data_IF_878065537850
#
_entry.id   IF_878065537850
#
_cell.length_a   1.000
_cell.length_b   1.000
_cell.length_c   1.000
_cell.angle_alpha   90.00
_cell.angle_beta   90.00
_cell.angle_gamma   90.00
#
_symmetry.space_group_name_H-M   'P 1'
#
loop_
_entity.id
_entity.type
_entity.pdbx_description
1 polymer ?
#
# COMPACT_ATOMS: atom_id res chain seq x y z
N UNK A 1 -6.62 11.07 15.41
CA UNK A 1 -6.07 11.26 13.51
C UNK A 1 -5.10 9.85 13.82
N UNK A 2 -4.68 9.67 12.42
CA UNK A 2 -4.05 8.00 12.49
C UNK A 2 -2.73 8.47 13.45
N UNK A 3 -1.89 7.86 14.56
CA UNK A 3 -0.64 8.05 15.22
C UNK A 3 0.09 7.05 14.28
N UNK A 4 1.22 7.36 14.43
CA UNK A 4 2.60 6.70 13.74
C UNK A 4 2.52 5.59 14.89
N UNK A 5 2.82 4.57 14.35
CA UNK A 5 3.37 3.11 15.06
C UNK A 5 4.93 2.76 15.39
N UNK A 6 5.54 2.75 16.21
CA UNK A 6 6.82 1.76 16.52
C UNK A 6 6.64 1.19 15.63
N UNK A 7 7.78 0.75 14.58
CA UNK A 7 8.29 -0.18 13.70
C UNK A 7 8.31 -1.13 13.88
N UNK A 8 8.80 -1.99 15.11
CA UNK A 8 9.08 -2.58 16.11
C UNK A 8 8.02 -3.56 16.34
N UNK A 9 6.95 -2.59 16.80
CA UNK A 9 5.43 -3.16 17.04
C UNK A 9 4.52 -3.93 15.41
N UNK A 10 5.05 -3.33 14.32
CA UNK A 10 4.74 -3.93 12.83
C UNK A 10 5.30 -5.26 12.04
N UNK A 11 4.76 -5.93 11.48
CA UNK A 11 5.23 -6.95 10.51
C UNK A 11 5.29 -6.48 9.30
N UNK A 12 6.41 -6.89 8.82
CA UNK A 12 7.07 -7.04 7.25
C UNK A 12 5.65 -7.41 6.62
N UNK A 13 4.74 -7.06 5.26
CA UNK A 13 3.72 -7.65 4.81
C UNK A 13 5.11 -8.58 3.53
N UNK A 14 4.11 -9.67 2.99
CA UNK A 14 5.00 -9.96 1.68
C UNK A 14 4.74 -9.95 0.62
N UNK A 15 5.79 -8.52 0.31
CA UNK A 15 5.73 -8.17 -1.04
C UNK A 15 6.85 -8.94 -1.40
N UNK A 16 7.25 -9.02 -2.94
CA UNK A 16 7.74 -10.08 -3.90
C UNK A 16 8.13 -9.84 -5.06
N UNK A 17 8.73 -10.21 -5.75
CA UNK A 17 9.72 -10.38 -7.30
C UNK A 17 8.51 -10.79 -8.44
N UNK A 18 6.96 -10.99 -7.96
CA UNK A 18 6.00 -11.62 -8.81
C UNK A 18 5.56 -10.03 -9.46
N UNK A 19 5.81 -9.25 -9.47
CA UNK A 19 4.85 -8.09 -10.11
C UNK A 19 6.09 -6.99 -10.33
N UNK A 20 5.29 -6.32 -11.25
CA UNK A 20 6.59 -5.03 -11.86
C UNK A 20 5.80 -3.21 -11.28
N UNK A 21 4.99 -3.42 -10.44
CA UNK A 21 4.85 -2.41 -9.83
C UNK A 21 5.73 -1.17 -9.88
N UNK A 22 5.39 0.13 -9.69
CA UNK A 22 6.21 1.35 -9.63
C UNK A 22 6.67 1.28 -8.17
N UNK A 23 5.63 1.71 -7.55
CA UNK A 23 5.90 2.04 -5.96
C UNK A 23 6.84 0.64 -5.31
N UNK A 24 5.90 -0.55 -5.27
CA UNK A 24 6.39 -1.47 -4.25
C UNK A 24 7.61 -2.56 -4.69
N UNK A 25 7.47 -2.86 -6.31
CA UNK A 25 8.20 -4.48 -6.34
C UNK A 25 9.32 -4.07 -5.99
N UNK A 26 10.38 -5.14 -5.47
CA UNK A 26 11.45 -5.03 -5.55
C UNK A 26 12.89 -5.04 -7.01
N UNK A 27 12.02 -5.59 -7.99
CA UNK A 27 12.70 -5.87 -9.35
C UNK A 27 12.21 -4.70 -9.76
N UNK A 28 11.42 -3.45 -10.16
CA UNK A 28 11.21 -2.80 -11.08
C UNK A 28 12.75 -1.76 -10.77
N UNK A 29 13.53 -1.90 -11.98
CA UNK A 29 14.77 -0.84 -11.93
C UNK A 29 15.07 0.72 -11.47
N UNK A 30 13.37 0.68 -11.86
CA UNK A 30 12.85 2.56 -12.00
C UNK A 30 12.03 2.88 -10.95
N UNK A 31 11.40 1.72 -9.95
CA UNK A 31 11.44 1.46 -9.12
C UNK A 31 11.07 2.52 -7.97
N UNK A 32 10.03 2.83 -7.08
CA UNK A 32 10.36 3.43 -5.69
C UNK A 32 10.88 1.83 -4.34
N UNK A 33 10.64 1.15 -4.80
CA UNK A 33 11.00 -0.55 -4.02
C UNK A 33 10.72 0.21 -2.11
N UNK A 34 9.16 0.53 -2.28
CA UNK A 34 8.71 0.81 -1.04
C UNK A 34 8.46 -0.45 -0.22
N UNK A 35 8.94 -0.94 1.14
CA UNK A 35 8.38 -1.86 1.99
C UNK A 35 7.52 -1.54 3.17
N UNK A 36 6.14 -2.05 3.21
CA UNK A 36 4.87 -1.85 4.01
C UNK A 36 4.70 -2.80 4.97
N UNK A 37 4.20 -2.26 5.83
CA UNK A 37 4.31 -3.06 7.81
C UNK A 37 3.00 -2.94 8.32
N UNK A 38 1.97 -4.13 8.36
CA UNK A 38 0.88 -3.88 8.71
C UNK A 38 0.91 -4.10 11.00
N UNK A 39 0.27 -2.86 11.45
CA UNK A 39 -0.05 -3.08 12.83
C UNK A 39 -1.23 -3.13 13.05
N UNK A 40 -1.62 -4.55 13.07
CA UNK A 40 -3.27 -5.57 13.65
C UNK A 40 -3.33 -4.22 14.63
N UNK A 41 -3.29 -4.13 15.77
CA UNK A 41 -3.89 -2.99 16.38
C UNK A 41 -4.18 -1.46 16.72
N UNK A 42 -3.68 -0.69 15.32
CA UNK A 42 -3.98 0.34 14.86
C UNK A 42 -4.55 0.53 13.56
N UNK A 43 -4.71 -1.03 13.03
CA UNK A 43 -5.99 -1.45 12.10
C UNK A 43 -4.86 -0.36 10.46
N UNK A 44 -4.11 -0.03 10.53
CA UNK A 44 -3.25 0.26 9.65
C UNK A 44 -2.38 0.28 9.13
N UNK A 45 -1.51 0.31 8.12
CA UNK A 45 -0.31 0.05 6.92
C UNK A 45 0.56 0.91 7.30
N UNK A 46 2.02 0.96 7.66
CA UNK A 46 3.13 1.84 7.35
C UNK A 46 4.48 1.48 6.58
N UNK A 47 4.78 2.52 5.83
CA UNK A 47 6.05 2.57 5.21
C UNK A 47 6.91 3.36 5.65
N UNK A 48 8.23 3.42 5.99
CA UNK A 48 9.28 4.36 6.53
C UNK A 48 9.96 4.52 4.97
N UNK A 49 9.99 5.64 4.65
CA UNK A 49 10.77 5.78 2.98
C UNK A 49 11.39 7.20 3.11
N UNK A 50 12.27 7.02 2.22
CA UNK A 50 13.48 7.51 2.40
C UNK A 50 13.57 8.33 0.91
N UNK A 51 12.31 9.20 -0.12
CA UNK A 51 12.72 9.43 -1.34
C UNK A 51 14.16 9.65 -2.00
N UNK A 52 14.47 8.95 -3.31
CA UNK A 52 15.98 8.88 -3.91
C UNK A 52 15.76 10.68 -4.56
N UNK A 53 16.87 11.33 -4.65
CA UNK A 53 17.03 12.76 -5.10
C UNK A 53 16.44 12.36 -6.82
N UNK A 54 16.20 11.64 -7.25
CA UNK A 54 15.61 11.49 -8.78
C UNK A 54 14.33 11.77 -8.81
N UNK A 55 13.28 11.46 -7.95
CA UNK A 55 12.33 11.35 -7.68
C UNK A 55 11.81 13.10 -7.19
N UNK A 56 12.53 13.88 -7.17
CA UNK A 56 12.37 15.34 -6.91
C UNK A 56 11.90 16.22 -7.93
N UNK A 57 10.89 16.89 -7.94
CA UNK A 57 10.04 18.09 -8.74
C UNK A 57 11.41 18.91 -8.83
N UNK A 58 10.99 20.32 -7.76
CA UNK A 58 12.09 21.36 -7.56
C UNK A 58 13.06 21.39 -6.54
N UNK A 59 14.65 21.88 -6.84
CA UNK A 59 14.95 21.64 -5.72
C UNK A 59 15.40 19.83 -5.01
N UNK A 60 15.44 20.15 -3.65
CA UNK A 60 15.01 18.28 -2.68
C UNK A 60 13.66 18.42 -2.71
N UNK A 61 12.56 19.35 -3.43
CA UNK A 61 11.33 18.17 -2.86
C UNK A 61 10.70 17.77 -3.50
N UNK A 62 10.59 16.38 -3.15
CA UNK A 62 9.74 15.02 -3.55
C UNK A 62 8.56 15.44 -4.56
N UNK A 63 8.68 15.54 -6.04
CA UNK A 63 7.56 16.00 -6.73
C UNK A 63 5.99 15.63 -5.92
N UNK A 64 4.80 16.30 -6.10
CA UNK A 64 3.70 16.12 -5.67
C UNK A 64 3.22 14.75 -6.45
N UNK A 65 3.22 14.59 -7.47
CA UNK A 65 3.13 13.02 -8.22
C UNK A 65 3.60 12.01 -7.53
N UNK A 66 4.95 12.02 -6.70
CA UNK A 66 5.33 11.10 -6.20
C UNK A 66 5.09 11.01 -4.68
N UNK A 67 4.49 11.96 -3.94
CA UNK A 67 3.75 11.67 -2.87
C UNK A 67 2.82 11.71 -3.27
N UNK A 68 1.95 11.60 -4.06
CA UNK A 68 0.27 11.09 -4.38
C UNK A 68 0.64 9.66 -4.51
N UNK A 69 2.10 9.07 -5.29
CA UNK A 69 2.10 7.76 -5.71
C UNK A 69 2.41 6.95 -4.15
N UNK A 70 2.86 7.53 -3.42
CA UNK A 70 3.39 6.82 -1.87
C UNK A 70 2.01 6.70 -0.96
N UNK A 71 1.58 7.72 -0.89
CA UNK A 71 0.01 7.70 -0.54
C UNK A 71 -1.00 6.33 -1.29
N UNK A 72 -1.15 6.37 -2.20
CA UNK A 72 -1.66 5.64 -2.94
C UNK A 72 -1.38 4.01 -2.53
N UNK A 73 0.22 3.63 -2.50
CA UNK A 73 0.78 2.20 -2.54
C UNK A 73 0.42 2.52 -0.70
N UNK A 74 0.49 3.29 0.00
CA UNK A 74 0.00 2.93 1.55
C UNK A 74 -1.26 2.57 1.63
N UNK A 75 -2.11 3.60 1.01
CA UNK A 75 -3.94 3.14 0.94
C UNK A 75 -3.86 1.77 0.44
N UNK A 76 -3.52 1.81 -0.70
CA UNK A 76 -3.29 0.11 -1.01
C UNK A 76 -3.11 -0.81 -0.78
N UNK A 77 -1.76 -1.42 -0.09
CA UNK A 77 -1.50 -1.87 0.80
C UNK A 77 -2.51 -2.19 2.09
N UNK A 78 -3.13 -0.74 2.69
CA UNK A 78 -4.15 -1.51 3.98
C UNK A 78 -5.30 -1.88 3.08
N UNK A 79 -5.61 -1.30 1.82
CA UNK A 79 -6.80 -2.29 1.35
C UNK A 79 -6.44 -3.91 1.19
N UNK A 80 -5.89 -4.10 0.45
CA UNK A 80 -5.24 -5.56 0.62
C UNK A 80 -4.79 -6.45 1.75
N UNK A 81 -4.41 -5.57 2.65
CA UNK A 81 -4.01 -6.32 3.90
C UNK A 81 -5.38 -6.20 4.57
N UNK A 82 -6.04 -5.61 5.22
CA UNK A 82 -7.56 -5.54 6.19
C UNK A 82 -8.65 -5.96 5.31
N UNK A 83 -8.87 -5.83 3.70
CA UNK A 83 -9.79 -6.23 3.41
C UNK A 83 -9.92 -7.44 2.77
N UNK A 84 -8.46 -8.12 2.45
CA UNK A 84 -7.82 -9.32 1.79
C UNK A 84 -8.87 -9.18 -0.01
N UNK A 85 -8.73 -8.03 -0.39
CA UNK A 85 -9.20 -7.53 -1.91
C UNK A 85 -8.56 -6.76 -2.76
N UNK A 86 -8.22 -6.85 -4.21
CA UNK A 86 -7.38 -6.50 -5.16
C UNK A 86 -8.40 -5.45 -5.48
N UNK A 87 -7.73 -4.18 -6.04
CA UNK A 87 -8.65 -3.14 -6.38
C UNK A 87 -8.05 -1.90 -7.15
N UNK A 88 -8.99 -1.37 -7.70
CA UNK A 88 -8.11 -0.22 -8.60
C UNK A 88 -9.10 1.13 -8.01
N UNK A 89 -8.08 2.59 -7.92
CA UNK A 89 -8.38 3.50 -7.67
C UNK A 89 -9.21 4.00 -8.08
N UNK A 90 -10.44 4.56 -7.58
CA UNK A 90 -11.77 5.69 -8.70
C UNK A 90 -10.97 7.09 -9.06
N UNK A 91 -11.04 7.59 -7.54
CA UNK A 91 -10.23 8.97 -7.06
C UNK A 91 -9.42 8.86 -6.37
N UNK A 92 -8.62 9.47 -6.23
CA UNK A 92 -8.14 10.19 -5.08
C UNK A 92 -7.66 11.76 -4.99
N UNK A 93 -7.80 12.24 -4.12
CA UNK A 93 -7.99 13.43 -3.50
C UNK A 93 -6.62 14.12 -2.55
N UNK A 94 -5.60 14.58 -2.91
CA UNK A 94 -4.38 14.75 -1.89
C UNK A 94 -4.16 16.10 -1.42
N UNK A 95 -4.17 16.42 -0.25
CA UNK A 95 -3.86 17.66 0.06
C UNK A 95 -2.41 18.24 0.76
N UNK A 96 -1.79 19.05 0.31
CA UNK A 96 -0.54 19.17 0.69
C UNK A 96 0.06 20.21 1.86
N UNK A 97 -0.04 20.10 3.36
CA UNK A 97 0.54 20.55 3.46
C UNK A 97 2.08 21.56 3.99
N UNK A 98 2.67 20.73 4.10
CA UNK A 98 3.99 20.63 3.82
C UNK A 98 5.31 19.99 3.09
N UNK A 99 6.25 20.38 2.33
CA UNK A 99 7.11 19.57 1.41
C UNK A 99 7.72 18.60 2.26
N UNK A 100 7.83 17.88 1.13
CA UNK A 100 8.48 16.16 1.38
C UNK A 100 9.79 16.41 0.76
N UNK A 101 11.17 16.28 1.55
CA UNK A 101 12.61 16.95 1.19
C UNK A 101 13.09 15.15 1.30
N UNK A 102 13.80 14.92 -0.27
CA UNK A 102 14.48 13.94 -0.47
C UNK A 102 15.48 13.01 0.19
N UNK A 103 15.72 12.21 0.46
CA UNK A 103 16.58 11.73 1.55
C UNK A 103 16.44 12.07 3.16
N UNK A 104 15.42 12.20 3.42
CA UNK A 104 15.19 12.46 4.70
C UNK A 104 13.82 11.26 4.50
N UNK A 105 13.52 10.37 5.54
CA UNK A 105 12.70 9.53 6.47
C UNK A 105 11.29 10.01 6.34
N UNK A 106 10.41 9.91 6.11
CA UNK A 106 8.73 9.92 6.21
C UNK A 106 8.42 8.63 6.22
N UNK A 107 7.57 8.54 7.20
CA UNK A 107 6.37 7.59 7.23
C UNK A 107 4.86 8.02 6.62
N UNK A 108 4.63 7.20 5.68
CA UNK A 108 3.34 7.27 5.37
C UNK A 108 2.89 5.97 5.68
N UNK A 109 1.39 6.39 5.79
CA UNK A 109 0.80 5.42 6.47
C UNK A 109 -0.96 5.28 5.45
N UNK A 110 -1.39 4.42 5.76
CA UNK A 110 -2.55 4.00 5.09
C UNK A 110 -3.62 3.21 5.89
N UNK A 111 -4.87 3.53 5.75
CA UNK A 111 -6.11 2.63 6.28
C UNK A 111 -7.35 2.69 5.42
N UNK A 112 -8.42 1.40 6.00
CA UNK A 112 -9.28 1.58 5.40
C UNK A 112 -10.86 2.29 6.23
N UNK A 113 -11.14 3.59 5.67
CA UNK A 113 -12.17 4.55 6.78
C UNK A 113 -13.34 4.03 6.21
N UNK A 114 -13.95 3.05 5.11
CA UNK A 114 -15.22 2.95 4.97
C UNK A 114 -15.25 1.71 4.41
N UNK A 115 -16.20 0.52 4.45
CA UNK A 115 -16.37 -0.51 3.07
C UNK A 115 -17.80 -0.14 2.74
N UNK A 116 -17.99 0.08 1.21
CA UNK A 116 -19.41 0.43 0.98
C UNK A 116 -20.32 -0.49 0.04
N UNK A 117 -20.34 -1.52 1.05
CA UNK A 117 -20.59 -2.59 -0.12
C UNK A 117 -19.97 -3.61 -0.27
N UNK A 118 -19.96 -4.23 -1.60
CA UNK A 118 -19.33 -5.47 -1.99
C UNK A 118 -18.15 -5.21 -2.64
N UNK A 119 -18.44 -3.71 -3.16
CA UNK A 119 -17.44 -3.77 -4.55
C UNK A 119 -16.57 -1.70 -4.69
N UNK A 120 -16.83 -1.53 -3.31
CA UNK A 120 -16.70 -0.04 -3.04
C UNK A 120 -15.74 0.27 -1.83
N UNK A 121 -14.37 0.66 -1.29
CA UNK A 121 -14.37 1.40 0.03
C UNK A 121 -13.83 2.76 -0.36
N UNK A 122 -13.33 3.35 0.97
CA UNK A 122 -12.92 4.40 0.85
C UNK A 122 -11.93 4.61 1.74
N UNK A 123 -10.54 4.45 1.48
CA UNK A 123 -9.57 4.73 2.34
C UNK A 123 -8.69 6.07 2.68
N UNK A 124 -8.21 6.20 3.42
CA UNK A 124 -7.30 7.45 4.22
C UNK A 124 -5.90 6.92 4.11
N UNK A 125 -5.21 7.99 3.74
CA UNK A 125 -3.43 8.43 3.53
C UNK A 125 -3.17 9.11 4.33
N UNK A 126 -1.51 9.17 4.78
CA UNK A 126 -1.03 10.45 5.42
C UNK A 126 0.18 10.07 5.55
N UNK A 127 0.80 11.21 5.04
CA UNK A 127 2.48 11.08 5.11
C UNK A 127 3.30 12.14 6.11
N UNK A 128 3.72 11.64 7.58
CA UNK A 128 4.64 12.60 8.12
C UNK A 128 6.49 12.73 8.24
N UNK A 129 6.34 13.47 8.31
CA UNK A 129 8.38 13.81 8.18
C UNK A 129 8.87 13.52 9.31
N UNK A 130 10.00 13.64 9.91
CA UNK A 130 11.15 13.04 10.83
C UNK A 130 10.36 13.64 12.56
N UNK A 131 10.03 15.01 12.39
CA UNK A 131 9.44 15.09 12.99
C UNK A 131 8.22 15.03 13.73
N UNK A 132 7.24 14.05 13.34
CA UNK A 132 5.84 13.56 13.01
C UNK A 132 4.69 14.66 12.69
N UNK A 133 5.05 15.59 11.96
CA UNK A 133 4.37 16.61 11.43
C UNK A 133 3.35 15.79 9.97
N UNK A 134 1.97 16.72 9.98
CA UNK A 134 1.84 16.17 8.48
C UNK A 134 2.73 16.66 7.55
N UNK A 135 2.52 16.26 6.36
CA UNK A 135 3.42 16.57 4.88
C UNK A 135 2.31 16.66 3.86
N UNK A 136 1.08 15.75 3.86
CA UNK A 136 0.27 15.18 2.88
C UNK A 136 -0.76 14.45 3.43
N UNK A 137 -1.56 14.41 3.17
CA UNK A 137 -3.10 13.52 3.49
C UNK A 137 -3.64 13.41 1.97
N UNK A 138 -4.43 12.06 2.29
CA UNK A 138 -5.26 11.39 0.95
C UNK A 138 -6.24 10.73 1.82
N UNK A 139 -7.63 11.35 0.81
CA UNK A 139 -8.72 9.79 0.75
C UNK A 139 -9.19 9.39 -0.38
N UNK A 140 -9.15 8.31 -0.55
CA UNK A 140 -9.30 7.60 -2.01
C UNK A 140 -10.49 6.75 -2.34
N UNK A 141 -11.31 6.70 -3.22
CA UNK A 141 -12.85 5.62 -3.41
C UNK A 141 -11.82 4.77 -4.21
N UNK A 142 -12.08 3.04 -3.80
CA UNK A 142 -11.68 2.18 -4.70
C UNK A 142 -12.69 1.07 -4.88
N UNK A 143 -12.71 0.95 -6.44
CA UNK A 143 -13.66 -0.19 -6.65
C UNK A 143 -12.74 -1.35 -6.14
N UNK A 144 -13.69 -2.30 -5.75
CA UNK A 144 -12.91 -3.67 -4.95
C UNK A 144 -13.02 -4.93 -6.09
N UNK A 145 -12.73 -5.62 -6.04
CA UNK A 145 -12.50 -6.81 -6.86
C UNK A 145 -12.09 -8.98 -6.40
N UNK A 146 -12.55 -9.25 -6.60
CA UNK A 146 -12.34 -10.61 -6.39
C UNK A 146 -11.39 -11.04 -7.24
N UNK A 147 -10.54 -12.24 -7.23
CA UNK A 147 -9.36 -12.82 -7.66
C UNK A 147 -9.67 -13.11 -8.69
N UNK A 148 -10.94 -14.03 -8.68
CA UNK A 148 -11.87 -14.43 -9.75
C UNK A 148 -12.77 -13.31 -11.02
N UNK A 149 -12.91 -12.37 -10.33
CA UNK A 149 -13.24 -11.08 -11.55
C UNK A 149 -12.02 -10.62 -12.05
N UNK A 150 -10.95 -10.61 -11.03
CA UNK A 150 -9.87 -9.50 -12.29
C UNK A 150 -9.17 -11.11 -13.51
N UNK A 151 -8.86 -12.21 -13.18
CA UNK A 151 -8.94 -13.65 -13.84
C UNK A 151 -9.92 -13.11 -14.95
N UNK A 152 -10.83 -12.68 -15.04
CA UNK A 152 -12.07 -13.14 -15.70
C UNK A 152 -11.99 -11.78 -16.93
N UNK A 153 -11.30 -10.42 -16.20
CA UNK A 153 -11.12 -9.35 -17.00
C UNK A 153 -9.41 -9.69 -17.26
N UNK A 154 -8.49 -10.63 -17.11
CA UNK A 154 -7.68 -10.53 -17.84
C UNK A 154 -6.05 -9.32 -17.67
N UNK A 155 -6.55 -8.57 -16.45
CA UNK A 155 -5.88 -7.61 -16.14
C UNK A 155 -4.41 -7.88 -15.23
N UNK A 156 -4.50 -9.06 -14.74
CA UNK A 156 -2.98 -9.73 -14.15
C UNK A 156 -2.85 -11.02 -14.66
N UNK A 157 -1.74 -11.19 -14.72
CA UNK A 157 -1.12 -12.71 -14.78
C UNK A 157 -1.38 -13.41 -14.12
N UNK A 158 -1.77 -14.62 -14.10
CA UNK A 158 -2.15 -16.23 -12.95
C UNK A 158 -0.87 -16.25 -11.89
N UNK A 159 0.11 -15.74 -12.21
CA UNK A 159 1.36 -15.59 -11.44
C UNK A 159 1.18 -14.48 -9.98
N UNK A 160 0.98 -13.87 -10.17
CA UNK A 160 0.56 -12.55 -9.30
C UNK A 160 -0.47 -12.25 -8.97
N UNK A 161 -1.65 -12.93 -9.46
CA UNK A 161 -2.96 -13.71 -8.82
C UNK A 161 -2.84 -14.67 -7.82
N UNK A 162 -2.00 -15.85 -8.28
CA UNK A 162 -1.76 -17.18 -7.36
C UNK A 162 -1.13 -16.17 -6.18
N UNK A 163 -0.32 -15.46 -6.73
CA UNK A 163 0.78 -14.90 -5.19
C UNK A 163 -0.14 -14.38 -3.83
N UNK A 164 -1.12 -13.04 -4.79
CA UNK A 164 -2.35 -12.56 -3.74
C UNK A 164 -3.02 -13.81 -2.78
N UNK A 165 -3.94 -14.98 -4.11
CA UNK A 165 -4.64 -15.61 -2.92
C UNK A 165 -3.55 -16.63 -2.49
N UNK A 166 -2.10 -16.89 -1.75
CA UNK A 166 -1.32 -17.53 -0.86
C UNK A 166 -1.11 -16.59 -0.15
N UNK A 167 -1.42 -14.86 -0.38
CA UNK A 167 -1.24 -14.36 1.01
C UNK A 167 -2.46 -14.21 2.16
N UNK A 168 -3.26 -14.31 1.09
CA UNK A 168 -4.72 -14.55 2.32
C UNK A 168 -4.91 -16.22 2.90
N UNK A 169 -4.18 -16.79 2.07
CA UNK A 169 -5.10 -18.58 2.84
C UNK A 169 -4.11 -18.55 4.07
N UNK A 170 -4.98 -19.49 5.35
CA UNK A 170 -4.46 -19.79 6.78
C UNK A 170 -3.25 -20.36 6.52
N UNK A 171 -2.65 -19.95 7.13
CA UNK A 171 -1.27 -20.89 7.63
C UNK A 171 -1.93 -22.38 8.42
N UNK A 172 -1.59 -23.44 7.64
CA UNK A 172 -2.37 -24.67 8.10
C UNK A 172 -3.20 -25.55 7.33
N UNK A 173 -3.55 -24.97 5.67
CA UNK A 173 -3.96 -26.04 5.23
C UNK A 173 -2.66 -26.70 4.09
N UNK A 174 -1.82 -27.49 4.56
CA UNK A 174 -1.20 -29.09 4.93
C UNK A 174 -2.69 -30.33 4.50
N UNK A 175 -2.39 -30.24 3.37
CA UNK A 175 -3.65 -31.08 2.86
C UNK A 175 -3.89 -32.68 3.91
N UNK A 176 -4.43 -32.92 4.54
CA UNK A 176 -4.60 -34.66 4.64
C UNK A 176 -5.35 -34.65 3.43
N UNK A 177 -5.02 -35.59 2.70
CA UNK A 177 -6.01 -36.37 2.17
C UNK A 177 -6.33 -37.76 2.67
N UNK A 178 -7.69 -37.70 2.97
CA UNK A 178 -8.55 -38.82 3.38
C UNK A 178 -7.81 -39.87 2.86
N UNK A 179 -7.23 -40.87 3.06
CA UNK A 179 -8.09 -42.37 3.02
C UNK A 179 -8.72 -42.47 4.27
N UNK A 180 -9.92 -42.85 3.45
CA UNK A 180 -10.50 -44.11 3.96
C UNK A 180 -11.89 -44.18 2.95
#
# INVERSE_FOLDING_TARGET
MLEVADRADCTLLPNGDFHNCFGCSPKNDRGMHMDFYANPEKDAVFSWYSAPNHLCGWGPVVHGGIVATILDEAMGWACITVLRRLFFSRSISVDFFKPVISGREIVAAGRVLKVNGEREAVLEGIIYNEKREICAKSSSVVSLFTIQALREMGVMDEATLSRFESMWRPAGATGRAGRD
#
